data_IF_893609596637
#
_entry.id   IF_893609596637
#
_cell.length_a   1.000
_cell.length_b   1.000
_cell.length_c   1.000
_cell.angle_alpha   90.00
_cell.angle_beta   90.00
_cell.angle_gamma   90.00
#
_symmetry.space_group_name_H-M   'P 1'
#
loop_
_entity.id
_entity.type
_entity.pdbx_description
1 polymer ?
#
# COMPACT_ATOMS: atom_id res chain seq x y z
N UNK A 1 5.99 1.26 2.80
CA UNK A 1 4.76 1.75 3.95
C UNK A 1 3.39 1.60 3.66
N UNK A 2 2.78 0.99 4.31
CA UNK A 2 1.33 0.54 4.44
C UNK A 2 0.67 1.19 4.81
N UNK A 3 -0.54 2.05 4.46
CA UNK A 3 -1.32 3.24 4.37
C UNK A 3 -2.53 3.30 3.86
N UNK A 4 -3.98 3.42 4.28
CA UNK A 4 -5.09 3.76 3.76
C UNK A 4 -4.72 4.42 2.55
N UNK A 5 -5.60 4.19 1.85
CA UNK A 5 -6.05 5.32 0.35
C UNK A 5 -7.46 5.98 1.36
N UNK A 6 -7.40 7.21 1.43
CA UNK A 6 -8.74 7.61 1.96
C UNK A 6 -9.62 7.50 1.27
N UNK A 7 -10.26 6.50 0.47
CA UNK A 7 -11.28 5.93 -0.39
C UNK A 7 -12.37 6.12 0.01
N UNK A 8 -13.50 7.39 0.58
CA UNK A 8 -15.00 7.41 0.66
C UNK A 8 -15.33 7.39 2.33
N UNK A 9 -15.88 8.27 2.78
CA UNK A 9 -16.70 8.51 3.90
C UNK A 9 -17.81 7.18 3.94
N UNK A 10 -18.07 6.62 3.69
CA UNK A 10 -19.10 5.19 3.22
C UNK A 10 -18.91 3.67 4.26
N UNK A 11 -17.14 4.11 4.64
CA UNK A 11 -16.80 2.89 5.03
C UNK A 11 -16.99 2.13 6.83
N UNK A 12 -17.41 1.20 7.01
CA UNK A 12 -17.50 0.61 8.74
C UNK A 12 -16.23 1.77 9.56
N UNK A 13 -16.63 2.29 10.78
CA UNK A 13 -15.21 2.37 11.15
C UNK A 13 -14.48 1.41 11.64
N UNK A 14 -13.08 1.61 11.43
CA UNK A 14 -12.30 0.64 12.55
C UNK A 14 -12.19 0.78 13.64
N UNK A 15 -12.94 -0.17 14.40
CA UNK A 15 -12.87 -0.34 15.87
C UNK A 15 -11.14 -0.13 16.60
N UNK A 16 -11.54 0.20 17.39
CA UNK A 16 -9.70 0.53 18.08
C UNK A 16 -9.83 -1.43 18.43
N UNK A 17 -8.26 -1.69 17.89
CA UNK A 17 -7.92 -2.70 17.61
C UNK A 17 -7.98 -3.86 19.07
N UNK A 18 -7.93 -2.74 20.09
CA UNK A 18 -7.90 -3.30 21.90
C UNK A 18 -9.26 -4.09 21.94
N UNK A 19 -10.51 -3.28 21.72
CA UNK A 19 -11.83 -3.50 21.90
C UNK A 19 -12.68 -4.76 21.89
N UNK A 20 -13.07 -5.50 23.17
CA UNK A 20 -13.65 -6.70 22.63
C UNK A 20 -14.64 -6.74 21.34
N UNK A 21 -15.15 -7.14 20.44
CA UNK A 21 -15.77 -7.05 19.34
C UNK A 21 -17.40 -7.50 19.85
N UNK A 22 -18.05 -6.55 19.86
CA UNK A 22 -19.66 -6.87 19.66
C UNK A 22 -20.15 -7.80 18.94
N UNK A 23 -21.16 -8.61 19.30
CA UNK A 23 -21.67 -9.75 18.33
C UNK A 23 -22.66 -8.97 17.32
N UNK A 24 -22.78 -9.73 16.40
CA UNK A 24 -23.34 -9.51 15.47
C UNK A 24 -23.14 -7.96 14.89
N UNK A 25 -21.89 -7.17 15.07
CA UNK A 25 -21.86 -6.32 14.07
C UNK A 25 -20.72 -6.89 12.58
N UNK A 26 -20.52 -5.26 12.19
CA UNK A 26 -19.74 -5.83 10.87
C UNK A 26 -18.73 -4.61 10.89
N UNK A 27 -17.45 -5.36 10.67
CA UNK A 27 -16.02 -4.95 10.93
C UNK A 27 -15.18 -4.23 9.80
N UNK A 28 -14.83 -3.36 10.01
CA UNK A 28 -13.33 -3.00 8.49
C UNK A 28 -12.63 -4.41 9.09
N UNK A 29 -11.72 -5.06 8.54
CA UNK A 29 -10.62 -5.70 8.74
C UNK A 29 -9.58 -5.99 7.48
N UNK A 30 -8.65 -6.47 7.92
CA UNK A 30 -7.52 -7.41 6.83
C UNK A 30 -6.79 -8.11 6.65
N UNK A 31 -6.61 -8.44 5.93
CA UNK A 31 -6.36 -9.58 5.07
C UNK A 31 -5.09 -10.02 4.34
N UNK A 32 -3.79 -10.01 5.24
CA UNK A 32 -2.33 -10.22 4.16
C UNK A 32 -2.46 -11.51 3.97
N UNK A 33 -2.18 -11.11 2.13
CA UNK A 33 -1.94 -12.65 1.40
C UNK A 33 -0.96 -12.22 -0.09
N UNK A 34 -0.54 -13.03 -0.76
CA UNK A 34 -0.10 -12.79 -1.97
C UNK A 34 -1.19 -12.29 -3.09
N UNK A 35 -0.68 -11.59 -3.86
CA UNK A 35 -1.19 -10.88 -5.34
C UNK A 35 -1.65 -11.79 -6.26
N UNK A 36 -1.14 -12.91 -6.18
CA UNK A 36 -2.34 -14.13 -6.86
C UNK A 36 -3.04 -14.54 -6.07
N UNK A 37 -3.26 -14.56 -4.77
CA UNK A 37 -4.25 -15.47 -3.92
C UNK A 37 -5.22 -13.73 -4.05
N UNK A 38 -4.84 -12.97 -3.64
CA UNK A 38 -6.32 -11.94 -3.77
C UNK A 38 -6.94 -11.87 -5.19
N UNK A 39 -5.86 -11.97 -6.30
CA UNK A 39 -7.02 -12.27 -7.25
C UNK A 39 -7.83 -13.03 -7.48
N UNK A 40 -7.43 -14.71 -7.27
CA UNK A 40 -8.01 -15.63 -6.78
C UNK A 40 -9.49 -15.43 -5.39
N UNK A 41 -9.29 -14.78 -4.82
CA UNK A 41 -9.90 -14.11 -3.52
C UNK A 41 -11.20 -13.26 -4.07
N UNK A 42 -10.38 -12.24 -5.42
CA UNK A 42 -11.47 -11.23 -5.67
C UNK A 42 -12.75 -12.06 -6.61
N UNK A 43 -12.15 -13.32 -7.48
CA UNK A 43 -13.22 -13.54 -8.06
C UNK A 43 -13.98 -15.01 -7.47
N UNK A 44 -13.27 -15.22 -7.25
CA UNK A 44 -13.76 -17.04 -6.34
C UNK A 44 -14.35 -17.10 -4.69
N UNK A 45 -14.16 -15.55 -4.11
CA UNK A 45 -14.04 -15.41 -2.43
C UNK A 45 -13.11 -16.28 -1.70
N UNK A 46 -13.42 -15.92 -0.43
CA UNK A 46 -12.21 -16.92 -0.07
C UNK A 46 -12.87 -17.84 0.51
N UNK A 47 -11.62 -18.74 0.65
CA UNK A 47 -11.84 -19.88 1.13
C UNK A 47 -11.18 -20.71 3.09
N UNK A 48 -11.83 -21.15 3.50
CA UNK A 48 -11.11 -21.52 5.00
C UNK A 48 -9.63 -22.09 4.47
N UNK A 49 -8.96 -21.84 5.83
CA UNK A 49 -7.67 -22.49 5.64
C UNK A 49 -8.16 -24.09 6.49
N UNK A 50 -7.54 -25.10 6.11
CA UNK A 50 -7.75 -26.22 6.96
C UNK A 50 -6.83 -26.51 8.28
N UNK A 51 -6.37 -25.37 8.40
CA UNK A 51 -6.14 -25.01 9.81
C UNK A 51 -5.41 -24.07 10.98
N UNK A 52 -4.77 -23.48 11.94
CA UNK A 52 -4.00 -22.85 12.14
C UNK A 52 -4.61 -22.69 13.74
N UNK A 53 -3.86 -21.54 14.21
CA UNK A 53 -4.15 -21.40 15.71
C UNK A 53 -6.16 -21.91 16.65
N UNK A 54 -6.49 -21.25 15.85
CA UNK A 54 -7.77 -20.95 16.11
C UNK A 54 -8.82 -22.32 15.15
N UNK A 55 -7.97 -23.00 14.58
CA UNK A 55 -8.53 -24.28 13.51
C UNK A 55 -9.05 -23.42 12.61
N UNK A 56 -9.42 -24.71 11.27
CA UNK A 56 -9.90 -23.94 10.51
C UNK A 56 -10.51 -22.57 10.16
N UNK A 57 -10.82 -21.91 9.05
CA UNK A 57 -11.15 -20.77 9.15
C UNK A 57 -10.55 -19.67 8.32
N UNK A 58 -11.05 -18.71 8.06
CA UNK A 58 -10.79 -17.02 7.49
C UNK A 58 -10.11 -16.45 8.56
N UNK A 59 -8.36 -15.93 8.62
CA UNK A 59 -8.05 -15.35 9.08
C UNK A 59 -7.56 -13.84 8.80
N UNK A 60 -7.84 -12.92 9.96
CA UNK A 60 -8.50 -11.25 9.59
C UNK A 60 -7.80 -10.62 10.64
N UNK A 61 -7.24 -9.27 10.29
CA UNK A 61 -6.58 -8.44 11.90
C UNK A 61 -7.44 -6.95 11.61
N UNK A 62 -7.65 -6.51 12.68
CA UNK A 62 -8.22 -5.13 12.15
C UNK A 62 -6.96 -4.08 12.09
N UNK A 63 -5.50 -4.63 12.75
CA UNK A 63 -4.36 -4.10 12.58
C UNK A 63 -3.96 -4.36 11.09
N UNK A 64 -3.47 -3.48 10.57
CA UNK A 64 -3.09 -3.23 9.07
C UNK A 64 -1.72 -3.78 8.87
N UNK A 65 -1.10 -2.91 9.69
CA UNK A 65 0.56 -3.18 9.98
C UNK A 65 0.67 -4.94 10.28
N UNK A 66 -0.15 -5.63 10.82
CA UNK A 66 -0.22 -6.90 11.26
C UNK A 66 -0.66 -7.74 10.12
N UNK A 67 -1.63 -7.44 9.71
CA UNK A 67 -1.84 -8.31 8.39
C UNK A 67 -0.97 -8.25 7.65
N UNK A 68 -0.27 -6.74 7.12
CA UNK A 68 0.57 -6.78 6.29
C UNK A 68 2.08 -7.98 6.14
N UNK A 69 2.17 -8.29 7.26
CA UNK A 69 3.49 -9.30 7.34
C UNK A 69 3.11 -10.13 6.91
N UNK A 70 1.89 -10.62 6.52
CA UNK A 70 2.04 -12.10 5.92
C UNK A 70 1.27 -12.01 4.55
N UNK A 71 1.83 -13.32 4.19
CA UNK A 71 2.49 -14.15 4.90
C UNK A 71 4.00 -14.13 4.60
N UNK A 72 4.38 -14.66 5.88
CA UNK A 72 5.78 -14.76 6.33
C UNK A 72 6.82 -15.15 5.47
N UNK A 73 6.11 -15.77 4.58
CA UNK A 73 7.59 -16.43 4.07
C UNK A 73 7.33 -15.47 2.07
N UNK A 74 6.68 -14.94 1.88
CA UNK A 74 6.63 -13.89 1.02
C UNK A 74 7.43 -12.84 1.26
N UNK A 75 8.42 -12.14 0.19
CA UNK A 75 8.87 -10.69 0.08
C UNK A 75 8.11 -9.68 0.15
N UNK A 76 7.94 -8.56 0.94
CA UNK A 76 6.87 -7.44 1.08
C UNK A 76 6.27 -7.32 -0.34
N UNK A 77 7.24 -6.82 -1.37
CA UNK A 77 6.78 -6.61 -2.43
C UNK A 77 5.74 -7.51 -3.46
N UNK A 78 6.16 -8.58 -2.99
CA UNK A 78 4.65 -9.71 -3.52
C UNK A 78 4.03 -10.06 -2.81
N UNK A 79 3.45 -9.19 -1.41
CA UNK A 79 2.34 -8.99 -0.36
C UNK A 79 1.61 -8.27 -1.00
N UNK A 80 0.16 -8.38 -0.67
CA UNK A 80 -1.14 -7.50 -0.88
C UNK A 80 -2.53 -7.59 0.79
N UNK A 81 -2.65 -6.45 1.34
CA UNK A 81 -3.46 -6.83 2.24
C UNK A 81 -5.02 -6.51 1.54
N UNK A 82 -6.05 -7.04 1.13
CA UNK A 82 -7.24 -6.84 1.55
C UNK A 82 -8.12 -6.25 2.76
N UNK A 83 -8.64 -5.43 2.07
CA UNK A 83 -9.63 -4.60 3.13
C UNK A 83 -10.88 -5.44 2.50
N UNK A 84 -11.52 -5.76 4.00
CA UNK A 84 -12.75 -6.68 4.19
C UNK A 84 -13.95 -5.92 4.98
N UNK A 85 -15.35 -5.98 4.98
CA UNK A 85 -16.07 -5.61 5.51
C UNK A 85 -16.50 -6.97 6.16
N UNK A 86 -16.49 -7.59 7.50
CA UNK A 86 -16.78 -8.42 7.85
C UNK A 86 -17.80 -8.77 8.94
N UNK A 87 -18.85 -9.54 8.98
CA UNK A 87 -20.04 -9.55 9.80
C UNK A 87 -19.42 -11.08 10.71
N UNK A 88 -18.93 -10.75 12.22
CA UNK A 88 -18.15 -11.46 12.88
C UNK A 88 -19.51 -12.69 13.40
N UNK A 89 -21.21 -12.34 13.55
CA UNK A 89 -22.08 -13.24 14.25
C UNK A 89 -21.39 -13.51 15.91
N UNK A 90 -21.61 -14.51 15.61
CA UNK A 90 -21.23 -14.75 17.63
C UNK A 90 -20.10 -14.75 17.77
N UNK A 91 -19.86 -14.20 18.70
CA UNK A 91 -17.97 -14.21 18.83
C UNK A 91 -17.37 -15.72 20.12
N UNK A 92 -16.46 -16.30 20.16
CA UNK A 92 -15.98 -17.00 20.74
C UNK A 92 -14.71 -16.14 21.15
N UNK A 93 -13.92 -15.55 22.14
CA UNK A 93 -12.62 -15.12 22.75
C UNK A 93 -12.62 -16.38 23.16
N UNK A 94 -11.06 -16.51 23.31
CA UNK A 94 -10.17 -17.86 22.87
C UNK A 94 -8.74 -17.21 23.50
N UNK A 95 -8.67 -16.88 24.53
CA UNK A 95 -7.44 -16.22 25.41
C UNK A 95 -6.57 -16.75 26.21
N UNK A 96 -6.50 -18.34 26.00
CA UNK A 96 -5.36 -18.91 26.52
C UNK A 96 -4.96 -20.29 25.94
N UNK A 97 -4.04 -20.57 25.28
CA UNK A 97 -3.39 -21.74 25.02
C UNK A 97 -3.77 -23.48 25.49
N UNK A 98 -4.37 -24.17 24.65
CA UNK A 98 -5.15 -25.17 25.53
C UNK A 98 -6.62 -24.63 26.01
N UNK A 99 -6.98 -23.58 25.40
CA UNK A 99 -8.46 -23.36 25.36
C UNK A 99 -9.64 -24.73 25.15
N UNK A 100 -10.87 -24.99 25.73
CA UNK A 100 -11.17 -26.10 25.39
C UNK A 100 -11.96 -26.12 23.96
N UNK A 101 -12.26 -25.03 23.74
CA UNK A 101 -12.85 -24.45 22.12
C UNK A 101 -11.89 -24.05 21.85
N UNK A 102 -10.57 -23.93 21.57
CA UNK A 102 -9.77 -23.43 20.63
C UNK A 102 -10.01 -23.70 19.01
N UNK A 103 -9.84 -25.03 18.87
CA UNK A 103 -10.44 -25.27 17.16
C UNK A 103 -11.60 -25.83 16.91
N UNK A 104 -12.32 -25.75 18.16
CA UNK A 104 -13.72 -26.16 17.83
C UNK A 104 -14.98 -25.67 18.38
N UNK A 105 -14.68 -23.98 18.46
CA UNK A 105 -15.94 -22.69 18.61
C UNK A 105 -16.79 -22.65 17.43
N UNK A 106 -16.42 -23.36 16.46
CA UNK A 106 -17.56 -23.05 15.22
C UNK A 106 -18.71 -24.94 15.82
N UNK A 107 -17.81 -25.62 16.18
CA UNK A 107 -19.42 -26.59 16.60
C UNK A 107 -19.80 -26.20 17.86
N UNK A 108 -19.95 -25.45 18.16
CA UNK A 108 -21.25 -24.70 19.30
C UNK A 108 -21.82 -23.37 18.95
N UNK A 109 -21.59 -23.48 17.64
CA UNK A 109 -22.56 -22.71 16.54
C UNK A 109 -21.60 -21.04 16.41
N UNK A 110 -20.59 -20.77 17.22
CA UNK A 110 -19.77 -19.39 16.82
C UNK A 110 -19.37 -19.30 15.39
N UNK A 111 -19.41 -18.13 15.25
CA UNK A 111 -19.27 -17.76 13.87
C UNK A 111 -17.96 -17.30 13.35
N UNK A 112 -17.31 -16.87 14.74
CA UNK A 112 -16.46 -16.22 14.64
C UNK A 112 -15.44 -16.62 15.82
N UNK A 113 -13.93 -17.01 15.90
CA UNK A 113 -13.07 -16.96 17.26
C UNK A 113 -12.38 -15.40 17.44
N UNK A 114 -11.72 -14.83 18.45
CA UNK A 114 -11.01 -13.82 18.56
C UNK A 114 -9.92 -14.44 19.74
N UNK A 115 -8.92 -13.71 18.99
CA UNK A 115 -7.89 -14.00 20.57
C UNK A 115 -7.46 -12.36 20.92
N UNK A 116 -7.68 -12.27 22.15
CA UNK A 116 -7.41 -10.99 22.84
C UNK A 116 -5.85 -10.45 22.69
N UNK A 117 -5.04 -9.45 22.66
CA UNK A 117 -4.10 -9.22 22.53
C UNK A 117 -3.28 -9.72 24.17
N UNK A 118 -1.81 -9.48 24.15
CA UNK A 118 -1.43 -9.86 25.60
C UNK A 118 -1.76 -11.16 26.19
N UNK A 119 -2.51 -11.93 25.66
CA UNK A 119 -3.13 -13.44 26.55
C UNK A 119 -2.12 -14.50 26.39
N UNK A 120 -1.10 -14.03 25.73
CA UNK A 120 -0.06 -15.47 25.73
C UNK A 120 -0.55 -16.46 24.83
N UNK A 121 -1.29 -16.46 23.86
CA UNK A 121 -1.49 -17.44 22.62
C UNK A 121 -0.14 -17.39 21.74
N UNK A 122 0.68 -16.00 21.45
CA UNK A 122 1.76 -15.77 20.33
C UNK A 122 2.99 -15.31 20.88
N UNK A 123 3.99 -15.82 20.84
CA UNK A 123 4.78 -15.00 21.03
C UNK A 123 5.59 -13.62 20.94
N UNK A 124 4.83 -13.22 19.82
CA UNK A 124 4.97 -11.57 19.57
C UNK A 124 4.27 -10.65 20.71
N UNK A 125 3.66 -11.06 21.29
CA UNK A 125 2.14 -10.32 22.27
C UNK A 125 1.09 -9.43 21.32
N UNK A 126 1.25 -9.54 19.81
CA UNK A 126 0.53 -8.43 19.06
C UNK A 126 -0.69 -8.45 18.35
N UNK A 127 -1.37 -10.23 19.24
CA UNK A 127 -2.34 -10.56 18.61
C UNK A 127 -3.95 -10.50 18.56
N UNK A 128 -4.55 -10.06 17.77
CA UNK A 128 -6.30 -9.58 17.50
C UNK A 128 -6.57 -10.67 16.65
N UNK A 129 -6.16 -11.95 16.57
CA UNK A 129 -6.50 -12.89 15.73
C UNK A 129 -7.99 -13.02 15.37
N UNK A 130 -8.89 -12.86 14.23
CA UNK A 130 -10.46 -13.09 14.17
C UNK A 130 -10.09 -14.30 13.25
N UNK A 131 -10.77 -15.26 13.35
CA UNK A 131 -10.66 -17.06 12.76
C UNK A 131 -12.07 -16.79 12.47
N UNK A 132 -12.71 -16.83 11.27
CA UNK A 132 -14.47 -16.41 10.61
C UNK A 132 -14.72 -18.15 9.95
N UNK A 133 -15.71 -18.70 10.24
CA UNK A 133 -16.01 -20.19 9.96
C UNK A 133 -16.17 -19.71 8.31
N UNK A 134 -17.72 -18.71 8.39
CA UNK A 134 -18.18 -18.71 7.15
C UNK A 134 -17.34 -17.95 5.65
N UNK A 135 -16.65 -18.46 4.89
CA UNK A 135 -16.09 -16.89 4.08
C UNK A 135 -17.18 -16.58 3.78
N UNK A 136 -18.53 -16.47 3.39
CA UNK A 136 -19.47 -15.67 2.52
C UNK A 136 -19.81 -14.45 3.69
N UNK A 137 -19.37 -14.62 4.89
CA UNK A 137 -19.66 -12.92 5.59
C UNK A 137 -18.69 -12.25 5.56
N UNK A 138 -17.62 -12.37 4.64
CA UNK A 138 -16.72 -11.69 4.48
C UNK A 138 -16.77 -10.85 3.09
N UNK A 139 -16.70 -9.68 2.95
CA UNK A 139 -17.01 -8.81 1.89
C UNK A 139 -15.32 -8.05 0.61
N UNK A 140 -14.56 -8.21 0.24
CA UNK A 140 -13.68 -7.42 0.07
C UNK A 140 -14.63 -6.46 -0.24
N UNK A 141 -13.68 -5.18 0.09
CA UNK A 141 -13.73 -4.07 0.04
C UNK A 141 -12.80 -2.98 -0.64
N UNK A 142 -11.50 -3.46 -0.94
CA UNK A 142 -10.58 -3.01 -1.57
C UNK A 142 -9.23 -3.73 -1.42
N UNK A 143 -8.22 -3.42 -1.78
CA UNK A 143 -7.06 -3.79 -1.87
C UNK A 143 -5.96 -2.97 -1.56
N UNK A 144 -5.02 -2.98 -0.65
CA UNK A 144 -3.93 -1.98 -0.16
C UNK A 144 -3.04 -2.73 -0.62
N UNK A 145 -2.24 -2.16 -1.42
CA UNK A 145 -0.39 -2.95 -1.73
C UNK A 145 0.79 -2.07 -1.23
N UNK A 146 1.29 -2.82 -0.46
CA UNK A 146 2.98 -2.29 -0.19
C UNK A 146 3.22 -1.06 -0.66
N UNK A 147 3.29 0.50 -0.63
CA UNK A 147 3.60 1.63 -1.36
C UNK A 147 5.27 0.98 -1.78
N UNK A 148 5.38 0.77 -3.01
CA UNK A 148 6.68 0.59 -3.63
C UNK A 148 7.24 1.77 -3.07
N UNK A 149 7.91 2.14 -2.61
CA UNK A 149 9.35 2.79 -3.11
C UNK A 149 9.72 1.98 -4.23
N UNK A 150 9.61 2.54 -5.35
CA UNK A 150 10.07 1.88 -6.53
C UNK A 150 11.63 0.78 -6.41
N UNK A 151 11.88 -0.11 -6.12
CA UNK A 151 13.17 -0.66 -6.32
C UNK A 151 13.56 0.00 -7.16
N UNK A 152 15.08 0.67 -7.07
CA UNK A 152 15.32 1.47 -8.09
C UNK A 152 15.98 1.11 -8.64
N UNK A 153 15.39 1.18 -10.08
CA UNK A 153 16.37 0.36 -11.13
C UNK A 153 15.50 -0.54 -11.63
N UNK A 154 14.57 -1.15 -11.11
CA UNK A 154 13.36 -2.02 -12.15
C UNK A 154 12.53 -0.83 -13.23
N UNK A 155 12.41 -1.52 -14.05
CA UNK A 155 11.06 -0.99 -14.94
C UNK A 155 9.87 -0.68 -14.93
N UNK A 156 9.70 1.03 -14.39
CA UNK A 156 8.17 0.96 -13.83
C UNK A 156 6.77 0.34 -14.54
N UNK A 157 6.40 -0.44 -13.97
CA UNK A 157 5.20 -0.69 -14.56
C UNK A 157 4.13 0.17 -14.68
N UNK A 158 3.48 -0.13 -16.05
CA UNK A 158 2.73 0.59 -16.87
C UNK A 158 1.64 0.53 -16.38
N UNK A 159 0.63 2.23 -16.11
CA UNK A 159 -0.26 1.98 -15.51
C UNK A 159 -0.73 2.01 -13.59
N UNK A 160 0.67 2.27 -13.14
CA UNK A 160 0.90 2.32 -11.71
C UNK A 160 1.17 3.45 -11.27
N UNK A 161 0.54 3.93 -9.69
CA UNK A 161 0.62 4.94 -9.24
C UNK A 161 1.58 5.00 -8.13
N UNK A 162 2.97 5.98 -8.25
CA UNK A 162 3.98 6.01 -7.50
C UNK A 162 3.82 7.27 -6.30
N UNK A 163 4.32 7.01 -5.47
CA UNK A 163 4.49 8.02 -4.31
C UNK A 163 6.46 8.20 -4.91
N UNK A 164 6.37 9.22 -5.02
CA UNK A 164 7.47 10.23 -5.55
C UNK A 164 7.76 11.42 -4.28
N UNK A 165 8.32 11.97 -4.61
CA UNK A 165 9.37 13.59 -4.02
C UNK A 165 9.48 14.51 -4.95
N UNK A 166 9.14 16.12 -4.73
CA UNK A 166 9.63 16.88 -5.41
C UNK A 166 10.45 18.04 -4.53
N UNK A 167 11.54 18.04 -4.61
CA UNK A 167 12.30 19.04 -4.29
C UNK A 167 12.27 20.85 -4.64
N UNK A 168 11.90 21.72 -3.72
CA UNK A 168 11.52 22.99 -4.59
C UNK A 168 11.76 23.81 -3.46
N UNK A 169 11.80 25.54 -4.08
CA UNK A 169 11.63 26.66 -2.94
C UNK A 169 10.66 26.82 -2.05
N UNK A 170 10.37 27.00 -1.23
CA UNK A 170 9.22 27.21 -0.03
C UNK A 170 7.90 28.07 -0.96
N UNK A 171 8.59 29.21 -2.03
CA UNK A 171 7.65 30.04 -2.81
C UNK A 171 7.11 29.41 -3.53
N UNK A 172 7.49 28.43 -4.75
CA UNK A 172 7.16 27.09 -5.66
C UNK A 172 6.27 26.41 -4.85
N UNK A 173 6.43 25.73 -3.84
CA UNK A 173 5.64 24.85 -3.04
C UNK A 173 4.61 25.30 -3.12
N UNK A 174 4.21 26.47 -2.43
CA UNK A 174 3.03 27.31 -2.38
C UNK A 174 2.06 27.37 -3.57
N UNK A 175 2.89 28.24 -4.52
CA UNK A 175 2.40 28.14 -5.97
C UNK A 175 2.10 27.09 -6.14
N UNK A 176 2.59 25.58 -6.41
CA UNK A 176 2.21 24.55 -6.92
C UNK A 176 1.41 24.02 -6.25
N UNK A 177 0.65 23.85 -4.33
CA UNK A 177 0.05 23.65 -3.95
C UNK A 177 -1.36 24.73 -4.26
N UNK A 178 -1.28 25.66 -4.38
CA UNK A 178 -2.48 26.33 -5.18
C UNK A 178 -3.06 26.09 -6.72
N UNK A 179 -2.17 25.88 -7.58
CA UNK A 179 -2.45 26.49 -8.97
C UNK A 179 -1.77 25.40 -9.86
N UNK A 180 -1.13 24.00 -9.29
CA UNK A 180 -0.90 22.86 -9.19
C UNK A 180 0.60 22.67 -9.87
N UNK A 181 1.15 21.93 -10.66
CA UNK A 181 2.60 21.45 -11.14
C UNK A 181 2.22 22.42 -12.36
N UNK A 182 3.95 23.07 -12.69
CA UNK A 182 4.01 23.95 -14.16
C UNK A 182 5.05 23.20 -14.50
N UNK A 183 4.76 21.87 -15.86
CA UNK A 183 6.05 21.91 -16.76
C UNK A 183 7.46 22.48 -16.53
N UNK A 184 8.19 21.98 -16.40
CA UNK A 184 9.35 22.33 -16.82
C UNK A 184 9.42 22.32 -18.84
N UNK A 185 10.28 23.31 -18.94
CA UNK A 185 10.38 23.79 -20.32
C UNK A 185 11.78 23.10 -21.20
N UNK A 186 12.58 22.48 -19.78
CA UNK A 186 13.79 22.58 -20.38
C UNK A 186 14.16 20.57 -18.80
N UNK A 187 15.26 20.23 -19.72
CA UNK A 187 15.32 18.83 -18.85
C UNK A 187 15.83 17.83 -19.83
N UNK A 188 16.75 17.04 -19.17
CA UNK A 188 17.53 15.91 -19.90
C UNK A 188 16.98 15.10 -20.59
N UNK A 189 15.15 15.01 -19.86
CA UNK A 189 14.41 14.07 -20.70
C UNK A 189 13.20 14.98 -21.43
N UNK A 190 13.25 15.97 -21.38
CA UNK A 190 12.71 17.21 -22.39
C UNK A 190 11.44 17.66 -21.44
N UNK A 191 10.77 18.61 -21.99
CA UNK A 191 9.40 19.08 -21.32
C UNK A 191 8.85 18.31 -20.49
N UNK A 192 8.41 18.59 -19.32
CA UNK A 192 7.56 17.69 -18.17
C UNK A 192 7.74 18.43 -16.43
N UNK A 193 6.95 17.40 -15.87
CA UNK A 193 7.43 17.66 -14.22
C UNK A 193 8.54 16.41 -13.43
N UNK A 194 9.32 16.59 -12.98
CA UNK A 194 10.47 15.87 -12.46
C UNK A 194 10.16 15.06 -11.26
N UNK A 195 9.28 14.30 -10.60
CA UNK A 195 9.24 13.89 -9.52
C UNK A 195 10.62 12.64 -9.28
N UNK A 196 11.16 12.25 -7.86
CA UNK A 196 12.11 11.60 -8.02
C UNK A 196 11.17 10.70 -6.45
N UNK A 197 11.99 9.07 -6.61
CA UNK A 197 11.91 8.29 -5.29
C UNK A 197 12.54 8.65 -4.18
N UNK A 198 13.29 9.37 -4.24
CA UNK A 198 14.28 9.76 -2.98
C UNK A 198 13.42 11.29 -2.44
N UNK A 199 13.82 11.41 -0.95
CA UNK A 199 13.46 12.94 -0.69
C UNK A 199 15.00 13.17 -0.74
N UNK A 200 15.06 14.65 -1.54
CA UNK A 200 16.01 15.29 -1.67
C UNK A 200 15.57 16.80 -2.10
N UNK A 201 16.27 17.77 -1.60
CA UNK A 201 15.79 19.02 -2.13
C UNK A 201 16.57 20.01 -0.89
N UNK A 202 17.03 21.16 -1.21
CA UNK A 202 17.86 22.16 -0.14
C UNK A 202 16.36 22.70 -0.21
N UNK A 203 15.70 22.78 1.03
CA UNK A 203 14.61 23.63 1.14
C UNK A 203 13.31 22.84 1.01
N UNK A 204 11.76 23.02 0.74
CA UNK A 204 10.61 22.32 0.46
C UNK A 204 10.62 21.10 -0.09
N UNK A 205 10.17 19.58 0.51
CA UNK A 205 9.59 18.53 -0.12
C UNK A 205 7.96 18.29 -0.26
N UNK A 206 8.06 18.49 -1.50
CA UNK A 206 6.55 18.11 -1.78
C UNK A 206 6.21 16.69 -2.06
N UNK A 207 5.72 15.68 -1.25
CA UNK A 207 5.43 14.32 -1.33
C UNK A 207 3.95 14.43 -2.03
N UNK A 208 4.15 13.50 -3.34
CA UNK A 208 3.21 13.62 -4.52
C UNK A 208 2.63 12.18 -5.16
N UNK A 209 1.95 11.96 -5.46
CA UNK A 209 1.01 10.93 -5.99
C UNK A 209 1.27 10.78 -7.90
N UNK A 210 1.94 9.83 -8.62
CA UNK A 210 2.72 10.38 -9.80
C UNK A 210 1.43 8.90 -10.37
N UNK A 211 0.61 8.81 -11.17
CA UNK A 211 0.05 8.18 -12.32
C UNK A 211 1.15 8.16 -13.49
N UNK A 212 1.70 7.25 -13.69
CA UNK A 212 3.10 7.20 -14.56
C UNK A 212 2.70 6.81 -16.03
N UNK A 213 1.51 6.48 -16.47
CA UNK A 213 0.80 5.74 -17.69
C UNK A 213 1.58 4.88 -18.12
N UNK A 214 1.33 5.37 -19.22
CA UNK A 214 2.29 4.77 -20.27
C UNK A 214 3.64 4.65 -20.27
N UNK A 215 4.85 4.64 -19.56
CA UNK A 215 6.30 4.54 -19.28
C UNK A 215 7.00 4.66 -20.82
N UNK A 216 8.36 5.11 -21.19
CA UNK A 216 9.44 4.74 -21.82
C UNK A 216 10.55 5.10 -21.27
N UNK A 217 11.06 3.66 -21.89
CA UNK A 217 13.19 3.60 -21.36
C UNK A 217 13.91 4.94 -22.26
N UNK A 218 14.44 6.03 -21.41
CA UNK A 218 15.63 6.28 -21.61
C UNK A 218 16.99 6.29 -21.22
N UNK A 219 17.71 5.22 -21.48
CA UNK A 219 18.83 5.26 -21.07
C UNK A 219 20.33 5.64 -21.66
N UNK A 220 20.15 6.58 -22.69
CA UNK A 220 21.03 6.75 -23.18
C UNK A 220 21.24 8.51 -23.87
N UNK A 221 22.33 9.40 -23.71
CA UNK A 221 22.51 10.21 -24.38
C UNK A 221 22.44 10.03 -25.91
N UNK A 222 21.38 10.89 -26.10
CA UNK A 222 20.86 10.82 -27.78
C UNK A 222 20.04 10.08 -28.19
N UNK A 223 19.13 9.67 -27.23
CA UNK A 223 18.11 8.62 -27.48
C UNK A 223 16.98 9.43 -28.42
N UNK A 224 16.32 8.37 -29.45
CA UNK A 224 15.79 8.80 -30.75
C UNK A 224 14.77 9.47 -29.94
N UNK A 225 14.21 9.23 -28.99
CA UNK A 225 12.81 9.91 -28.24
C UNK A 225 12.99 10.71 -27.22
N UNK A 226 14.45 11.19 -26.82
CA UNK A 226 14.77 11.71 -25.70
C UNK A 226 13.90 12.89 -25.29
N UNK A 227 12.96 13.60 -26.21
CA UNK A 227 12.32 14.73 -26.01
C UNK A 227 11.32 15.03 -27.14
N UNK A 228 10.87 13.73 -27.65
CA UNK A 228 9.69 13.59 -28.50
C UNK A 228 9.05 12.24 -28.21
N UNK A 229 8.95 11.92 -26.74
CA UNK A 229 8.32 10.66 -26.66
C UNK A 229 6.78 10.74 -26.38
N UNK A 230 6.49 12.34 -25.86
CA UNK A 230 5.09 12.70 -25.85
C UNK A 230 4.18 12.79 -27.25
N UNK A 231 4.97 12.57 -28.10
CA UNK A 231 4.38 13.17 -29.53
C UNK A 231 3.77 11.35 -29.93
N UNK A 232 4.30 10.78 -28.98
CA UNK A 232 4.68 9.32 -29.30
C UNK A 232 3.29 8.34 -28.55
N UNK A 233 2.80 9.35 -27.85
CA UNK A 233 1.90 9.07 -26.52
C UNK A 233 2.06 8.33 -25.71
N UNK A 234 3.40 8.58 -24.96
CA UNK A 234 4.18 8.27 -23.44
C UNK A 234 3.35 9.29 -22.82
N UNK A 235 3.35 8.75 -21.64
CA UNK A 235 2.84 9.55 -20.26
C UNK A 235 3.96 9.83 -19.48
N UNK A 236 5.13 9.05 -19.42
CA UNK A 236 6.44 9.13 -18.51
C UNK A 236 7.30 8.90 -19.46
N UNK A 237 8.27 9.88 -19.55
CA UNK A 237 9.82 9.02 -19.40
C UNK A 237 10.43 8.52 -18.27
N UNK A 238 10.85 7.72 -18.51
CA UNK A 238 11.82 7.01 -17.00
C UNK A 238 13.74 6.94 -17.70
N UNK A 239 14.44 7.61 -17.00
CA UNK A 239 16.18 7.17 -16.97
C UNK A 239 16.16 6.08 -16.01
N UNK A 240 16.91 5.22 -16.26
CA UNK A 240 17.55 4.18 -15.46
C UNK A 240 18.70 4.29 -14.57
N UNK A 241 18.87 4.04 -13.34
CA UNK A 241 20.05 4.37 -12.66
C UNK A 241 21.40 3.40 -13.22
N UNK A 242 22.50 4.50 -12.58
CA UNK A 242 23.60 3.61 -13.68
C UNK A 242 23.55 3.47 -14.97
N UNK A 243 23.53 4.06 -15.55
CA UNK A 243 23.08 4.48 -17.41
C UNK A 243 23.98 5.74 -17.95
N UNK A 244 24.82 6.50 -17.10
CA UNK A 244 25.42 7.05 -17.11
C UNK A 244 24.94 8.98 -17.61
N UNK A 245 23.83 8.97 -17.84
CA UNK A 245 23.04 10.26 -17.92
C UNK A 245 22.72 11.07 -16.45
N UNK A 246 22.39 10.27 -15.66
CA UNK A 246 22.42 11.29 -14.34
C UNK A 246 23.75 11.51 -13.43
N UNK A 247 24.75 12.72 -13.65
CA UNK A 247 25.63 12.53 -12.46
C UNK A 247 25.59 11.47 -11.85
N UNK A 248 24.59 11.95 -10.61
CA UNK A 248 24.63 11.27 -9.36
C UNK A 248 24.22 9.56 -9.53
N UNK A 249 23.63 8.82 -10.67
CA UNK A 249 23.84 7.69 -11.12
C UNK A 249 22.13 6.93 -10.35
N UNK A 250 21.71 8.20 -10.14
CA UNK A 250 19.87 8.08 -9.68
C UNK A 250 19.16 8.41 -11.12
N UNK A 251 17.96 6.83 -10.70
CA UNK A 251 16.86 7.13 -11.67
C UNK A 251 16.24 8.43 -11.65
N UNK A 252 15.60 9.15 -12.93
CA UNK A 252 14.92 10.15 -12.86
C UNK A 252 13.65 9.81 -13.51
N UNK A 253 12.44 10.33 -13.46
CA UNK A 253 11.49 10.30 -14.08
C UNK A 253 11.13 12.23 -14.83
N UNK A 254 10.19 11.86 -15.92
CA UNK A 254 9.73 12.73 -16.59
C UNK A 254 8.11 12.44 -16.89
N UNK A 255 7.44 13.43 -16.06
CA UNK A 255 5.99 13.22 -16.19
C UNK A 255 5.37 14.40 -17.36
N UNK A 256 5.12 13.78 -18.01
CA UNK A 256 4.31 14.64 -19.07
C UNK A 256 3.15 15.79 -19.08
N UNK A 257 2.55 15.30 -18.57
CA UNK A 257 1.26 16.07 -18.03
C UNK A 257 0.76 16.14 -16.78
N UNK A 258 0.66 17.56 -15.80
CA UNK A 258 0.95 17.60 -14.54
C UNK A 258 -0.30 17.53 -14.05
N UNK A 259 -1.29 16.88 -14.45
CA UNK A 259 -2.63 16.44 -13.76
C UNK A 259 -2.56 14.86 -13.44
N UNK A 260 -1.62 14.30 -13.83
CA UNK A 260 -1.29 12.82 -13.17
C UNK A 260 -0.42 13.10 -12.15
N UNK A 261 0.11 14.26 -11.44
CA UNK A 261 0.66 14.56 -10.33
C UNK A 261 -0.16 15.45 -9.32
N UNK A 262 -0.34 14.40 -8.19
CA UNK A 262 -1.26 15.15 -6.76
C UNK A 262 -0.29 15.00 -5.58
N UNK A 263 -0.23 16.36 -5.10
CA UNK A 263 0.19 16.45 -3.89
C UNK A 263 -0.26 16.30 -2.83
N UNK A 264 0.32 15.17 -1.88
CA UNK A 264 0.07 14.97 -1.01
C UNK A 264 0.01 15.54 0.61
N UNK A 265 1.32 16.13 0.83
CA UNK A 265 1.91 16.79 1.78
C UNK A 265 2.85 17.46 1.41
N UNK A 266 3.27 18.44 2.38
CA UNK A 266 4.57 18.69 2.60
C UNK A 266 5.53 18.84 3.40
N UNK A 267 6.56 18.10 3.24
CA UNK A 267 7.77 17.50 4.43
C UNK A 267 8.98 18.42 4.21
N UNK A 268 9.20 19.16 5.52
CA UNK A 268 10.18 19.84 5.87
C UNK A 268 11.21 18.84 6.46
N UNK A 269 12.52 18.42 5.60
CA UNK A 269 13.31 18.17 6.27
C UNK A 269 14.37 18.56 7.62
N UNK A 270 14.58 18.29 8.62
CA UNK A 270 15.27 18.45 10.02
C UNK A 270 16.42 18.73 9.26
N UNK A 271 17.00 20.14 9.62
CA UNK A 271 17.90 20.60 9.30
C UNK A 271 19.16 19.29 10.27
N UNK A 272 20.11 19.14 9.56
CA UNK A 272 21.22 17.81 10.33
C UNK A 272 22.09 18.40 10.94
N UNK A 273 22.48 18.05 12.34
CA UNK A 273 22.84 18.92 13.13
C UNK A 273 24.51 18.82 12.80
N UNK A 274 25.43 19.73 12.67
CA UNK A 274 26.78 19.73 12.25
C UNK A 274 27.87 19.06 13.21
#
# INVERSE_FOLDING_TARGET
>A
MWAEDDLGGGAPACLESYKVPVEGKVYRMYHGTSRENAEKIKVSGFKQSSGGMLGPGVYLSRDLKKASRYPLDLPENERVVLRVKVNVGRVKKIDRQGHPLQKTWHDQGYDTAWCPPNCGMVSSGLEEDYCVWDPKRITVIGEIRPKTQGAQGAYPSDCNVYTMYHGTSREAAEKIKREGFRPSTHGMLGHGVYPLHILRGEGVVLRVKVNVGKVIRIDRQGHQHQYTWHDMGYDTAWCPPNCGMVPSGLEEFCVWDPRQITVIDEIHPMPVPG
#
